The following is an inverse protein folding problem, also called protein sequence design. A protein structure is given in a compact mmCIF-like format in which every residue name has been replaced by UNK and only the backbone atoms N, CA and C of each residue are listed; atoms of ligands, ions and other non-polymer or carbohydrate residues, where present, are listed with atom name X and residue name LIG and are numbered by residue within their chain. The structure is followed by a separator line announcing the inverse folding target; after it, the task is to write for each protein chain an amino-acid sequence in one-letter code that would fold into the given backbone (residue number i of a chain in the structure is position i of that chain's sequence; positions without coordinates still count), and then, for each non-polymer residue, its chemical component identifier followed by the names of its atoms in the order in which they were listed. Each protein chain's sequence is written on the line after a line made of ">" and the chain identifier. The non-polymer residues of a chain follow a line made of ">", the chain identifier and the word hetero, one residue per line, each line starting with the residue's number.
data_IF_016452144835
#
_entry.id   IF_016452144835
#
_cell.length_a   1.000
_cell.length_b   1.000
_cell.length_c   1.000
_cell.angle_alpha   90.00
_cell.angle_beta   90.00
_cell.angle_gamma   90.00
#
_symmetry.space_group_name_H-M   'P 1'
#
loop_
_entity.id
_entity.type
_entity.pdbx_description
1 polymer ?
#
# COMPACT_ATOMS: atom_id res chain seq x y z
N UNK A 1 -37.97 -19.88 -52.76
CA UNK A 1 -37.60 -19.85 -51.36
C UNK A 1 -36.06 -20.30 -50.93
N UNK A 2 -35.45 -21.11 -51.58
CA UNK A 2 -33.76 -20.92 -51.12
C UNK A 2 -32.97 -19.75 -50.87
N UNK A 3 -33.13 -19.23 -52.02
CA UNK A 3 -32.21 -17.77 -52.00
C UNK A 3 -33.20 -17.20 -51.60
N UNK A 4 -34.33 -16.72 -51.07
CA UNK A 4 -34.62 -15.71 -49.88
C UNK A 4 -34.10 -16.13 -48.67
N UNK A 5 -33.77 -17.39 -48.17
CA UNK A 5 -33.67 -17.83 -47.13
C UNK A 5 -32.19 -17.50 -46.97
N UNK A 6 -31.00 -17.63 -48.15
CA UNK A 6 -29.66 -17.85 -48.08
C UNK A 6 -29.68 -15.74 -47.72
N UNK A 7 -30.44 -14.78 -48.34
CA UNK A 7 -30.40 -13.59 -48.09
C UNK A 7 -30.46 -12.92 -47.07
N UNK A 8 -31.46 -13.26 -46.42
CA UNK A 8 -31.98 -13.41 -44.76
C UNK A 8 -30.93 -13.35 -43.76
N UNK A 9 -30.69 -14.55 -43.73
CA UNK A 9 -29.05 -15.28 -43.09
C UNK A 9 -27.83 -14.20 -43.15
N UNK A 10 -27.73 -13.92 -44.52
CA UNK A 10 -26.59 -12.88 -44.68
C UNK A 10 -26.86 -11.69 -44.29
N UNK A 11 -28.19 -11.03 -44.32
CA UNK A 11 -28.61 -10.25 -43.67
C UNK A 11 -28.27 -9.89 -41.95
N UNK A 12 -29.03 -10.84 -41.11
CA UNK A 12 -28.61 -11.37 -39.90
C UNK A 12 -27.48 -11.62 -39.22
N UNK A 13 -26.76 -11.96 -39.93
CA UNK A 13 -24.93 -11.87 -40.15
C UNK A 13 -24.50 -10.71 -39.70
N UNK A 14 -25.01 -9.84 -40.52
CA UNK A 14 -24.37 -8.68 -40.70
C UNK A 14 -24.75 -7.23 -39.76
N UNK A 15 -25.76 -7.93 -39.10
CA UNK A 15 -26.69 -7.54 -38.17
C UNK A 15 -25.69 -7.71 -36.73
N UNK A 16 -25.09 -8.97 -36.71
CA UNK A 16 -24.96 -9.34 -35.31
C UNK A 16 -23.53 -9.32 -35.20
N UNK A 17 -22.46 -8.66 -36.19
CA UNK A 17 -21.14 -8.08 -36.81
C UNK A 17 -21.01 -6.73 -36.02
N UNK A 18 -22.28 -5.67 -35.91
CA UNK A 18 -22.48 -4.41 -35.78
C UNK A 18 -22.21 -4.36 -34.88
N UNK A 19 -23.33 -5.64 -33.56
CA UNK A 19 -23.87 -5.13 -32.42
C UNK A 19 -22.64 -5.71 -31.48
N UNK A 20 -21.04 -5.53 -31.49
CA UNK A 20 -20.17 -5.74 -30.77
C UNK A 20 -19.84 -4.53 -30.04
N UNK A 21 -20.35 -5.20 -28.31
CA UNK A 21 -20.18 -3.82 -27.35
C UNK A 21 -18.70 -4.07 -27.09
N UNK A 22 -18.62 -2.64 -27.40
CA UNK A 22 -16.83 -1.82 -26.94
C UNK A 22 -16.36 -2.04 -25.50
N UNK A 23 -16.13 -3.57 -25.53
CA UNK A 23 -15.59 -4.06 -23.90
C UNK A 23 -14.20 -4.26 -24.20
N UNK A 24 -13.42 -3.79 -24.91
CA UNK A 24 -11.85 -4.15 -25.78
C UNK A 24 -10.94 -3.02 -25.35
N UNK A 25 -11.93 -1.97 -24.96
CA UNK A 25 -10.82 -0.94 -24.64
C UNK A 25 -9.99 -1.05 -23.08
N UNK A 26 -8.89 -1.46 -23.47
CA UNK A 26 -8.07 -1.79 -22.32
C UNK A 26 -8.30 -0.25 -21.17
N UNK A 27 -8.15 -0.39 -20.52
CA UNK A 27 -8.31 1.14 -20.01
C UNK A 27 -7.07 1.84 -19.47
N UNK A 28 -6.83 3.06 -19.26
CA UNK A 28 -5.27 4.00 -19.09
C UNK A 28 -5.19 3.12 -17.35
N UNK A 29 -3.86 3.36 -17.46
CA UNK A 29 -2.98 2.87 -16.36
C UNK A 29 -2.33 4.43 -15.56
N UNK A 30 -1.86 3.89 -14.56
CA UNK A 30 -0.90 4.40 -13.94
C UNK A 30 0.37 4.12 -13.19
N UNK A 31 1.75 3.60 -14.19
CA UNK A 31 2.75 3.21 -13.25
C UNK A 31 3.57 3.65 -12.84
N UNK A 32 3.45 3.07 -10.97
CA UNK A 32 4.68 3.49 -10.35
C UNK A 32 6.15 2.95 -10.30
N UNK A 33 7.51 3.64 -10.93
CA UNK A 33 8.45 3.23 -10.96
C UNK A 33 9.32 3.43 -10.37
N UNK A 34 10.50 3.66 -9.92
CA UNK A 34 11.51 3.45 -9.25
C UNK A 34 12.61 4.61 -10.47
N UNK A 35 13.50 5.66 -9.61
CA UNK A 35 14.10 6.06 -10.48
C UNK A 35 14.85 5.08 -11.62
N UNK A 36 15.05 3.95 -11.55
CA UNK A 36 16.00 3.16 -12.51
C UNK A 36 15.12 2.11 -13.25
N UNK A 37 13.83 2.87 -13.64
CA UNK A 37 12.34 2.35 -14.91
C UNK A 37 12.23 1.32 -14.54
N UNK A 38 12.86 0.65 -13.23
CA UNK A 38 11.64 -0.99 -12.89
C UNK A 38 10.54 -0.27 -11.97
N UNK A 39 9.24 -1.14 -12.69
CA UNK A 39 8.00 -1.07 -12.04
C UNK A 39 7.94 -1.58 -10.41
N UNK A 40 7.10 -0.94 -9.78
CA UNK A 40 7.10 -1.20 -8.31
C UNK A 40 5.58 -1.98 -8.66
N UNK A 41 4.49 -1.28 -8.93
CA UNK A 41 3.51 -1.47 -8.99
C UNK A 41 2.27 -0.74 -10.43
N UNK A 42 1.65 -1.01 -10.59
CA UNK A 42 0.47 -0.31 -11.64
C UNK A 42 -0.88 -0.22 -11.37
N UNK A 43 -1.54 0.66 -11.20
CA UNK A 43 -2.73 0.87 -10.53
C UNK A 43 -3.85 1.38 -11.88
N UNK A 44 -4.91 -0.10 -11.71
CA UNK A 44 -5.94 0.27 -12.91
C UNK A 44 -7.24 0.90 -12.20
N UNK A 45 -8.42 1.35 -12.76
CA UNK A 45 -10.01 1.23 -12.32
C UNK A 45 -10.17 0.26 -11.57
N UNK A 46 -10.64 0.55 -10.50
CA UNK A 46 -11.27 -0.51 -9.72
C UNK A 46 -10.46 -0.36 -8.61
N UNK A 47 -9.17 -0.04 -8.53
CA UNK A 47 -8.08 -0.33 -7.65
C UNK A 47 -8.01 0.27 -6.41
N UNK A 48 -7.71 -0.06 -4.99
CA UNK A 48 -7.60 1.05 -4.09
C UNK A 48 -6.33 1.97 -4.39
N UNK A 49 -6.00 3.14 -4.10
CA UNK A 49 -4.72 3.99 -3.98
C UNK A 49 -5.09 4.24 -2.52
N UNK A 50 -3.75 4.10 -2.20
CA UNK A 50 -3.33 5.43 -1.07
C UNK A 50 -1.67 6.09 -1.69
N UNK A 51 -2.29 7.65 -1.58
CA UNK A 51 -1.36 8.46 -2.05
C UNK A 51 -1.02 9.49 -1.52
N UNK A 52 -0.03 10.29 -1.41
CA UNK A 52 0.54 11.82 -0.80
C UNK A 52 0.24 13.01 -2.01
N UNK A 53 -0.65 13.85 -1.63
CA UNK A 53 -0.21 15.30 -2.46
C UNK A 53 1.11 16.19 -2.34
N UNK A 54 0.96 17.04 -3.42
CA UNK A 54 2.48 18.07 -3.09
C UNK A 54 2.40 18.64 -1.58
N UNK A 55 1.05 18.84 -1.50
CA UNK A 55 0.93 19.88 -0.31
C UNK A 55 0.55 18.99 1.42
N UNK A 56 1.09 17.21 1.01
CA UNK A 56 1.90 16.40 2.14
C UNK A 56 0.13 15.62 2.85
N UNK A 57 -0.71 15.92 1.83
CA UNK A 57 -2.38 15.56 3.01
C UNK A 57 -2.12 13.92 2.02
N UNK A 58 -2.56 13.02 2.84
CA UNK A 58 -2.90 11.68 2.11
C UNK A 58 -4.23 11.41 1.69
N UNK A 59 -4.35 11.02 0.83
CA UNK A 59 -5.86 10.26 0.63
C UNK A 59 -5.95 8.84 0.24
N UNK A 60 -7.05 8.67 0.59
CA UNK A 60 -6.87 6.66 0.73
C UNK A 60 -8.62 6.76 -0.02
N UNK A 61 -8.82 5.85 -1.73
CA UNK A 61 -9.66 5.45 -1.73
C UNK A 61 -9.99 4.63 -3.24
N UNK A 62 -10.66 4.11 -3.64
CA UNK A 62 -11.03 3.38 -5.27
C UNK A 62 -10.66 4.26 -6.09
N UNK A 63 -9.85 3.80 -7.15
CA UNK A 63 -9.54 4.27 -8.38
C UNK A 63 -11.28 3.95 -9.23
N UNK A 64 -11.86 5.32 -9.35
CA UNK A 64 -13.66 5.30 -10.35
C UNK A 64 -12.90 4.85 -11.42
N UNK A 65 -11.89 5.42 -12.26
CA UNK A 65 -10.90 5.73 -13.47
C UNK A 65 -10.00 6.82 -13.71
N UNK A 66 -9.49 6.48 -14.69
CA UNK A 66 -8.05 7.29 -15.12
C UNK A 66 -7.96 7.30 -16.59
N UNK A 67 -8.13 8.74 -16.84
CA UNK A 67 -8.15 9.37 -17.94
C UNK A 67 -7.51 10.84 -17.96
N UNK A 68 -7.13 11.29 -19.09
CA UNK A 68 -6.64 13.08 -19.40
C UNK A 68 -5.62 13.10 -18.25
N UNK A 69 -4.45 12.36 -18.17
CA UNK A 69 -3.48 12.13 -17.29
C UNK A 69 -4.13 12.54 -15.77
N UNK A 70 -5.23 12.33 -15.75
CA UNK A 70 -5.69 12.32 -13.98
C UNK A 70 -6.47 11.00 -13.80
N UNK A 71 -5.97 10.66 -12.17
CA UNK A 71 -6.98 9.56 -11.66
C UNK A 71 -7.95 10.34 -10.32
N UNK A 72 -9.28 9.57 -11.00
CA UNK A 72 -10.41 9.95 -10.44
C UNK A 72 -10.45 8.77 -9.21
N UNK A 73 -10.71 9.04 -8.41
CA UNK A 73 -10.55 8.95 -6.55
C UNK A 73 -11.95 8.71 -6.08
N UNK A 74 -12.31 7.79 -6.05
CA UNK A 74 -13.62 7.82 -5.03
C UNK A 74 -13.42 7.67 -3.56
N UNK A 75 -14.45 8.83 -2.34
CA UNK A 75 -14.39 8.71 -1.47
C UNK A 75 -16.02 8.81 -0.33
N UNK A 76 -15.84 8.56 0.30
CA UNK A 76 -17.08 8.26 1.04
C UNK A 76 -17.17 9.14 2.23
N UNK A 77 -18.21 9.43 2.68
CA UNK A 77 -18.68 10.64 3.18
C UNK A 77 -19.89 9.71 4.53
N UNK A 78 -19.67 9.26 5.42
CA UNK A 78 -20.78 8.75 6.20
C UNK A 78 -21.45 9.86 6.72
N UNK A 79 -23.12 10.48 6.62
CA UNK A 79 -23.57 10.75 7.33
C UNK A 79 -24.12 10.27 8.63
N UNK A 80 -24.27 10.83 9.43
CA UNK A 80 -25.29 10.41 10.76
C UNK A 80 -26.12 11.32 11.21
N UNK A 81 -27.49 10.75 11.44
CA UNK A 81 -28.50 11.48 12.11
C UNK A 81 -28.84 11.03 13.90
N UNK A 82 -29.36 11.93 14.60
CA UNK A 82 -29.24 11.61 15.91
C UNK A 82 -30.84 10.86 15.95
N UNK A 83 -30.50 10.15 16.72
CA UNK A 83 -32.37 9.50 17.21
C UNK A 83 -32.52 10.13 18.04
N UNK A 84 -34.10 9.91 18.35
CA UNK A 84 -34.58 10.31 19.51
C UNK A 84 -34.18 9.94 20.66
N UNK A 85 -33.31 9.25 20.84
CA UNK A 85 -32.56 8.63 21.57
C UNK A 85 -31.17 9.66 22.39
N UNK A 86 -30.80 10.26 21.31
CA UNK A 86 -29.77 10.85 21.59
C UNK A 86 -28.31 10.45 20.91
N UNK A 87 -28.61 9.05 20.63
CA UNK A 87 -27.73 8.27 19.86
C UNK A 87 -27.56 8.48 18.24
N UNK A 88 -26.36 8.33 17.71
CA UNK A 88 -26.05 8.23 16.37
C UNK A 88 -26.77 7.49 15.17
N UNK A 89 -27.33 7.24 14.42
CA UNK A 89 -27.09 6.31 12.87
C UNK A 89 -26.67 6.59 12.03
N UNK A 90 -25.86 6.01 11.12
CA UNK A 90 -25.45 6.39 10.17
C UNK A 90 -26.74 6.59 8.83
N UNK A 91 -27.13 7.07 8.37
CA UNK A 91 -28.31 7.45 7.52
C UNK A 91 -28.08 7.88 5.87
N UNK A 92 -27.11 7.89 5.48
CA UNK A 92 -26.95 8.67 4.17
C UNK A 92 -25.06 7.93 3.93
N UNK A 93 -24.93 7.24 3.24
CA UNK A 93 -23.47 7.33 2.35
C UNK A 93 -23.41 8.80 0.87
N UNK A 94 -22.59 9.19 0.82
CA UNK A 94 -22.72 10.47 -0.24
C UNK A 94 -20.94 9.50 -0.51
N UNK A 95 -21.24 9.41 -1.80
CA UNK A 95 -19.63 9.58 -2.96
C UNK A 95 -19.47 10.61 -3.29
N UNK A 96 -18.26 10.82 -3.14
CA UNK A 96 -17.82 11.94 -4.67
C UNK A 96 -16.41 11.17 -5.04
N UNK A 97 -16.37 12.26 -6.60
CA UNK A 97 -14.88 11.48 -7.54
C UNK A 97 -14.49 12.85 -7.06
N UNK A 98 -13.18 12.83 -6.64
CA UNK A 98 -12.29 13.99 -7.16
C UNK A 98 -10.95 13.60 -8.08
N UNK A 99 -11.09 14.37 -8.84
CA UNK A 99 -9.94 14.63 -10.20
C UNK A 99 -8.69 14.78 -9.74
N UNK A 100 -7.08 14.02 -9.66
CA UNK A 100 -6.00 14.60 -8.97
C UNK A 100 -5.03 14.00 -10.24
N UNK A 101 -4.34 15.11 -10.81
CA UNK A 101 -3.63 14.84 -11.99
C UNK A 101 -2.25 14.25 -11.08
N UNK A 102 -1.51 13.60 -11.94
CA UNK A 102 -0.83 12.70 -11.67
C UNK A 102 0.60 13.15 -11.38
N UNK A 103 0.99 14.47 -11.91
CA UNK A 103 2.56 15.04 -11.40
C UNK A 103 1.92 15.70 -10.03
N UNK A 104 0.75 15.92 -9.53
CA UNK A 104 0.77 16.56 -8.37
C UNK A 104 0.70 15.54 -6.87
N UNK A 105 0.66 14.49 -7.37
CA UNK A 105 0.67 13.11 -6.61
C UNK A 105 2.06 12.59 -6.52
N UNK A 106 2.83 13.81 -4.95
CA UNK A 106 4.14 13.42 -4.51
C UNK A 106 4.76 12.09 -4.49
N UNK A 107 3.61 11.23 -4.39
CA UNK A 107 4.17 9.79 -3.55
C UNK A 107 2.84 9.34 -3.59
N UNK A 108 3.17 7.67 -3.68
CA UNK A 108 2.02 6.34 -3.92
C UNK A 108 2.43 5.97 -2.77
N UNK A 109 1.80 5.56 -1.39
CA UNK A 109 1.92 4.82 -0.56
C UNK A 109 1.43 2.96 -0.85
N UNK A 110 2.50 2.21 -1.49
CA UNK A 110 2.34 1.04 -2.31
C UNK A 110 2.36 -0.14 -0.96
N UNK A 111 1.23 -0.78 -0.02
CA UNK A 111 0.98 -1.21 0.50
C UNK A 111 2.20 -2.81 0.69
N UNK A 112 2.51 -3.03 -0.07
CA UNK A 112 4.43 -3.73 -0.01
C UNK A 112 5.36 -3.13 0.59
N UNK A 113 5.28 -1.86 0.79
CA UNK A 113 6.48 -1.29 1.28
C UNK A 113 5.55 -1.53 2.62
N UNK A 114 4.37 -0.80 2.83
CA UNK A 114 4.35 -0.45 4.47
C UNK A 114 3.93 -1.56 5.23
N UNK A 115 3.47 -3.11 4.64
CA UNK A 115 4.09 -4.39 5.49
C UNK A 115 5.26 -4.68 5.75
N UNK A 116 6.02 -4.34 4.85
CA UNK A 116 8.00 -4.59 4.66
C UNK A 116 8.52 -3.90 6.20
N UNK A 117 8.04 -2.45 6.08
CA UNK A 117 8.31 -2.21 6.59
C UNK A 117 7.69 -2.23 8.35
N UNK A 118 6.66 -2.48 8.58
CA UNK A 118 6.52 -2.73 9.56
C UNK A 118 6.54 -3.93 10.55
N UNK A 119 7.15 -5.04 9.89
CA UNK A 119 7.90 -6.30 9.86
C UNK A 119 8.86 -6.06 10.45
N UNK A 120 9.79 -5.42 9.93
CA UNK A 120 10.91 -4.98 9.90
C UNK A 120 11.34 -3.91 11.52
N UNK A 121 10.33 -3.14 11.64
CA UNK A 121 10.22 -2.51 12.92
C UNK A 121 9.55 -3.09 13.90
N UNK A 122 8.72 -4.55 13.40
CA UNK A 122 8.80 -5.01 15.30
C UNK A 122 9.59 -6.27 15.15
N UNK A 123 10.36 -6.86 14.42
CA UNK A 123 11.64 -7.43 14.95
C UNK A 123 12.81 -7.29 15.03
N UNK A 124 12.92 -5.50 14.60
CA UNK A 124 13.54 -4.83 15.46
C UNK A 124 13.38 -4.28 17.16
N UNK A 125 11.77 -4.91 17.63
CA UNK A 125 11.34 -4.39 18.82
C UNK A 125 11.97 -5.44 19.43
N UNK A 126 11.35 -6.66 18.54
CA UNK A 126 11.69 -8.33 19.12
C UNK A 126 13.13 -8.28 19.59
N UNK A 127 14.25 -7.55 18.97
CA UNK A 127 15.46 -7.99 18.71
C UNK A 127 15.60 -7.20 20.06
N UNK A 128 15.58 -5.96 20.06
CA UNK A 128 15.73 -5.05 21.67
C UNK A 128 15.35 -5.89 22.50
N UNK A 129 14.48 -6.19 22.75
CA UNK A 129 13.55 -7.06 24.27
C UNK A 129 14.19 -8.52 24.32
N UNK A 130 14.73 -9.30 22.87
CA UNK A 130 15.53 -10.26 23.62
C UNK A 130 17.15 -9.87 23.97
N UNK A 131 17.39 -9.00 22.73
CA UNK A 131 18.65 -9.06 23.58
C UNK A 131 19.37 -8.24 24.75
N UNK A 132 18.25 -6.78 25.15
CA UNK A 132 18.04 -6.66 26.23
C UNK A 132 17.64 -7.62 27.42
N UNK A 133 16.48 -8.24 27.25
CA UNK A 133 16.66 -9.28 28.56
C UNK A 133 17.25 -10.42 28.63
N UNK A 134 17.69 -10.81 27.78
CA UNK A 134 18.96 -12.21 27.76
C UNK A 134 20.38 -11.49 28.42
N UNK A 135 20.43 -10.24 28.34
CA UNK A 135 21.38 -9.65 28.77
C UNK A 135 21.27 -9.20 29.89
N UNK A 136 19.99 -8.61 30.59
CA UNK A 136 19.89 -8.68 31.81
C UNK A 136 19.62 -10.19 33.27
N UNK A 137 19.08 -10.55 31.98
CA UNK A 137 18.70 -12.28 33.20
C UNK A 137 20.24 -12.78 33.02
N UNK A 138 21.16 -12.90 32.13
CA UNK A 138 22.54 -13.38 31.91
C UNK A 138 23.56 -12.76 33.73
N UNK A 139 23.21 -11.85 33.17
CA UNK A 139 23.66 -10.77 34.42
C UNK A 139 23.30 -10.97 35.49
N UNK A 140 22.05 -11.72 36.22
CA UNK A 140 21.25 -11.55 37.66
C UNK A 140 21.71 -13.00 37.71
N UNK A 141 21.85 -13.54 36.62
CA UNK A 141 22.33 -15.44 37.28
C UNK A 141 23.66 -16.03 37.65
N UNK A 142 24.14 -14.88 36.56
CA UNK A 142 25.91 -14.59 36.73
C UNK A 142 26.50 -14.23 38.59
N UNK A 143 25.41 -13.10 38.92
CA UNK A 143 25.83 -12.73 40.16
C UNK A 143 24.98 -13.71 41.17
N UNK A 144 23.72 -14.37 41.01
CA UNK A 144 23.25 -15.57 42.04
C UNK A 144 24.56 -16.31 41.71
N UNK A 145 25.16 -17.27 41.11
CA UNK A 145 25.82 -18.42 40.67
C UNK A 145 27.46 -17.33 41.66
N UNK A 146 27.66 -16.68 41.88
CA UNK A 146 29.04 -15.87 42.13
C UNK A 146 30.04 -16.01 40.90
N UNK A 147 29.45 -15.99 39.74
CA UNK A 147 30.57 -16.28 38.50
C UNK A 147 30.70 -14.72 37.94
N UNK A 148 31.28 -14.56 37.07
CA UNK A 148 32.12 -13.28 36.58
C UNK A 148 31.12 -12.96 35.33
N UNK A 149 30.46 -11.98 35.49
CA UNK A 149 29.34 -11.92 34.29
C UNK A 149 30.22 -11.41 32.94
N UNK A 150 30.89 -10.89 32.96
CA UNK A 150 31.74 -10.34 31.91
C UNK A 150 32.99 -11.06 31.37
N UNK A 151 33.41 -12.45 32.14
CA UNK A 151 34.25 -13.14 31.66
C UNK A 151 33.87 -14.47 31.23
N UNK A 152 35.07 -15.10 30.33
CA UNK A 152 34.66 -15.96 29.51
C UNK A 152 33.46 -16.09 28.85
N UNK A 153 32.88 -17.17 28.73
CA UNK A 153 31.89 -17.60 28.29
C UNK A 153 30.52 -16.47 28.22
N UNK A 154 30.65 -16.10 29.84
CA UNK A 154 29.09 -15.14 29.92
C UNK A 154 29.77 -13.62 29.23
N UNK A 155 30.75 -13.51 29.20
CA UNK A 155 31.13 -12.35 29.02
C UNK A 155 31.20 -12.28 27.17
N UNK A 156 31.36 -13.49 26.51
CA UNK A 156 31.04 -13.41 25.27
C UNK A 156 29.15 -13.47 25.05
N UNK A 157 28.65 -14.24 25.46
CA UNK A 157 26.89 -14.14 25.65
C UNK A 157 26.56 -13.24 25.43
N UNK A 158 26.92 -12.03 26.68
CA UNK A 158 26.77 -10.58 27.15
C UNK A 158 26.86 -9.84 25.75
N UNK A 159 28.16 -10.48 25.14
CA UNK A 159 28.36 -9.04 24.00
C UNK A 159 27.76 -9.69 22.78
N UNK A 160 27.84 -10.52 22.65
CA UNK A 160 26.22 -11.24 21.82
C UNK A 160 25.05 -10.67 22.27
N UNK A 161 24.25 -10.77 23.29
CA UNK A 161 23.07 -9.92 23.31
C UNK A 161 22.64 -8.13 23.24
N UNK A 162 24.15 -7.22 23.35
CA UNK A 162 24.58 -6.41 22.88
C UNK A 162 24.60 -5.99 21.72
N UNK A 163 25.16 -6.92 21.00
CA UNK A 163 24.99 -7.14 19.28
C UNK A 163 23.73 -6.90 18.88
N UNK A 164 22.87 -8.02 19.34
CA UNK A 164 21.33 -8.45 18.84
C UNK A 164 20.82 -7.27 19.39
N UNK A 165 20.94 -6.72 20.50
CA UNK A 165 20.10 -4.92 20.95
C UNK A 165 20.33 -4.47 20.25
N UNK A 166 21.90 -3.94 19.72
CA UNK A 166 22.32 -2.92 19.30
C UNK A 166 21.38 -2.89 17.58
N UNK A 167 21.75 -4.26 16.89
CA UNK A 167 21.11 -4.36 15.58
C UNK A 167 19.39 -3.96 15.63
N UNK A 168 18.98 -4.35 17.16
CA UNK A 168 17.66 -4.37 16.93
C UNK A 168 16.90 -2.67 17.23
N UNK A 169 17.78 -2.03 17.74
CA UNK A 169 17.83 -0.74 17.82
C UNK A 169 17.84 0.40 16.38
N UNK A 170 19.08 -0.06 15.68
CA UNK A 170 19.37 0.19 14.44
C UNK A 170 18.25 -0.19 13.47
N UNK A 171 17.47 -1.16 13.47
CA UNK A 171 16.65 -2.00 12.84
C UNK A 171 15.23 -0.60 13.17
N UNK A 172 15.06 -1.01 13.91
CA UNK A 172 14.15 0.33 14.64
C UNK A 172 14.45 1.51 14.28
N UNK A 173 14.97 2.42 14.18
CA UNK A 173 15.51 3.78 13.91
C UNK A 173 15.30 3.92 12.62
N UNK A 174 15.68 3.20 11.80
CA UNK A 174 15.52 3.09 10.07
C UNK A 174 14.05 2.85 9.57
N UNK A 175 13.30 1.90 10.18
CA UNK A 175 11.86 1.44 9.74
C UNK A 175 10.84 2.27 10.58
N UNK A 176 11.37 3.05 11.22
CA UNK A 176 10.22 3.76 12.28
C UNK A 176 8.87 4.57 11.64
N UNK A 177 9.79 5.16 10.44
CA UNK A 177 8.61 6.14 9.83
C UNK A 177 7.82 5.50 8.60
N UNK A 178 6.46 5.34 8.78
CA UNK A 178 5.32 5.07 7.75
C UNK A 178 5.52 6.35 6.55
N UNK A 179 5.86 7.32 7.32
CA UNK A 179 5.35 8.56 6.55
C UNK A 179 6.91 9.35 5.38
N UNK A 180 8.09 8.85 6.11
CA UNK A 180 8.94 8.54 5.34
C UNK A 180 9.12 7.47 4.72
N UNK A 181 8.38 7.63 3.43
CA UNK A 181 8.52 6.83 2.27
C UNK A 181 9.43 7.68 1.46
N UNK A 182 10.70 7.62 1.51
CA UNK A 182 11.67 8.18 0.92
C UNK A 182 12.26 8.06 -0.79
N UNK A 183 11.63 7.69 -1.67
CA UNK A 183 11.52 7.67 -2.62
C UNK A 183 10.64 7.87 -3.41
N UNK A 184 10.56 9.21 -4.02
CA UNK A 184 9.76 9.89 -5.51
C UNK A 184 10.50 9.07 -6.21
N UNK A 185 9.30 8.00 -6.69
CA UNK A 185 8.49 6.97 -7.52
C UNK A 185 8.18 7.86 -8.85
N UNK A 186 8.67 7.69 -9.87
CA UNK A 186 8.42 8.67 -10.91
C UNK A 186 7.25 7.77 -10.98
N UNK A 187 5.68 8.23 -10.97
CA UNK A 187 4.76 7.74 -11.41
C UNK A 187 4.43 7.92 -13.15
N UNK A 188 3.86 7.71 -13.91
CA UNK A 188 4.06 7.19 -15.57
C UNK A 188 2.26 6.88 -15.73
N UNK A 189 1.73 8.20 -16.27
CA UNK A 189 0.19 7.43 -17.06
C UNK A 189 0.79 6.98 -18.48
N UNK A 190 -0.33 6.11 -18.58
CA UNK A 190 0.16 4.92 -19.77
C UNK A 190 -1.59 5.10 -20.56
N UNK A 191 -1.40 5.74 -21.54
CA UNK A 191 -2.67 5.44 -22.44
C UNK A 191 -2.53 4.22 -22.85
N UNK A 192 -3.84 3.78 -23.24
CA UNK A 192 -4.23 2.31 -23.63
C UNK A 192 -5.51 2.38 -24.65
N UNK A 193 -5.50 3.51 -24.98
CA UNK A 193 -6.72 3.86 -26.18
C UNK A 193 -6.01 4.07 -27.95
#
# INVERSE_FOLDING_TARGET
>A
MLKLLTTLCCLLFSLYGSAQPDHNRMSDYISVKKKNGRTIDNYYPGMQINFITADGIQYEGPIDHIKNDSIFVQFFQVLKRPTIWGTYIPDTIKNYTIPYYYKDIKNIVTSRTLKRRGYLNTLGAILKIGGGGYAILSIVNSLGRKEAPFAGQNGTNLAIAAGVFGAGYYMGQKFKSFNKISKRSKIVYVNMQ
#
